data_IF_167872565950
#
_entry.id   IF_167872565950
#
_cell.length_a   1.000
_cell.length_b   1.000
_cell.length_c   1.000
_cell.angle_alpha   90.00
_cell.angle_beta   90.00
_cell.angle_gamma   90.00
#
_symmetry.space_group_name_H-M   'P 1'
#
loop_
_entity.id
_entity.type
_entity.pdbx_description
1 polymer ?
#
# COMPACT_ATOMS: atom_id res chain seq x y z
N UNK A 1 -24.36 -5.40 -2.21
CA UNK A 1 -23.53 -4.22 -2.61
C UNK A 1 -22.23 -3.94 -2.57
N UNK A 2 -21.72 -3.36 -3.68
CA UNK A 2 -20.38 -3.60 -3.72
C UNK A 2 -19.94 -2.01 -2.96
N UNK A 3 -19.37 -1.97 -1.99
CA UNK A 3 -19.21 -0.98 -1.81
C UNK A 3 -17.96 -0.11 -1.68
N UNK A 4 -18.36 0.85 -2.57
CA UNK A 4 -17.34 1.76 -3.64
C UNK A 4 -16.84 2.63 -2.40
N UNK A 5 -15.80 3.10 -1.71
CA UNK A 5 -14.88 3.95 -0.94
C UNK A 5 -14.87 5.15 -1.89
N UNK A 6 -15.41 6.47 -1.22
CA UNK A 6 -15.41 7.32 -2.02
C UNK A 6 -14.03 8.20 -1.11
N UNK A 7 -12.23 8.38 -2.19
CA UNK A 7 -11.46 8.46 -1.92
C UNK A 7 -10.97 10.16 -2.60
N UNK A 8 -10.57 10.95 -2.15
CA UNK A 8 -9.86 12.05 -2.23
C UNK A 8 -8.80 11.60 -2.51
N UNK A 9 -7.57 11.80 -3.54
CA UNK A 9 -6.30 11.80 -4.15
C UNK A 9 -6.05 12.86 -5.09
N UNK A 10 -4.42 12.56 -4.72
CA UNK A 10 -4.00 13.83 -5.45
C UNK A 10 -3.51 13.10 -7.13
N UNK A 11 -3.16 13.84 -8.30
CA UNK A 11 -2.57 13.42 -9.40
C UNK A 11 -1.19 12.57 -9.03
N UNK A 12 -0.32 13.13 -8.62
CA UNK A 12 0.81 12.33 -8.21
C UNK A 12 0.71 11.28 -6.70
N UNK A 13 -0.45 10.97 -6.62
CA UNK A 13 -0.90 9.52 -5.66
C UNK A 13 -1.51 8.34 -6.73
N UNK A 14 -2.76 9.25 -7.61
CA UNK A 14 -2.83 8.46 -8.71
C UNK A 14 -1.39 7.73 -9.64
N UNK A 15 -0.61 8.51 -10.22
CA UNK A 15 0.71 8.13 -10.59
C UNK A 15 1.30 7.27 -9.48
N UNK A 16 1.61 7.47 -8.33
CA UNK A 16 2.08 6.57 -8.03
C UNK A 16 1.45 4.64 -7.01
N UNK A 17 0.30 5.18 -7.59
CA UNK A 17 -0.82 3.90 -7.25
C UNK A 17 -0.75 3.17 -8.61
N UNK A 18 -0.35 3.60 -9.76
CA UNK A 18 -0.08 2.97 -10.58
C UNK A 18 0.88 2.38 -10.82
N UNK A 19 2.10 3.15 -10.62
CA UNK A 19 3.27 2.92 -10.65
C UNK A 19 3.74 1.55 -9.95
N UNK A 20 3.28 1.31 -8.79
CA UNK A 20 3.90 0.72 -7.31
C UNK A 20 2.39 -0.64 -7.34
N UNK A 21 1.54 -0.32 -8.00
CA UNK A 21 0.54 -1.37 -7.65
C UNK A 21 -0.28 -1.77 -9.03
N UNK A 22 0.02 -1.24 -10.07
CA UNK A 22 -0.71 -1.27 -11.72
C UNK A 22 -2.15 -0.95 -11.62
N UNK A 23 -2.36 -0.33 -10.74
CA UNK A 23 -3.90 0.06 -10.72
C UNK A 23 -4.22 1.45 -9.82
N UNK A 24 -5.23 2.07 -10.48
CA UNK A 24 -5.50 3.63 -10.15
C UNK A 24 -6.59 3.33 -8.88
N UNK A 25 -6.93 4.69 -8.56
CA UNK A 25 -7.80 4.52 -6.97
C UNK A 25 -9.46 4.59 -7.50
N UNK A 26 -9.50 4.38 -8.67
CA UNK A 26 -11.15 4.32 -9.02
C UNK A 26 -11.08 2.84 -9.00
N UNK A 27 -10.26 2.10 -9.85
CA UNK A 27 -10.18 0.10 -9.39
C UNK A 27 -9.89 0.00 -7.99
N UNK A 28 -9.32 0.36 -7.07
CA UNK A 28 -8.96 0.53 -6.44
C UNK A 28 -10.06 0.43 -5.11
N UNK A 29 -11.19 2.05 -5.41
CA UNK A 29 -12.32 2.24 -4.73
C UNK A 29 -13.48 1.50 -5.10
N UNK A 30 -13.63 0.53 -6.20
CA UNK A 30 -14.67 -0.36 -6.30
C UNK A 30 -14.73 -1.64 -6.33
N UNK A 31 -13.19 -2.54 -6.88
CA UNK A 31 -12.75 -3.65 -6.53
C UNK A 31 -12.38 -3.69 -5.01
N UNK A 32 -13.14 -4.90 -4.83
CA UNK A 32 -12.49 -5.74 -3.25
C UNK A 32 -11.32 -6.34 -3.71
N UNK A 33 -11.37 -6.89 -5.15
CA UNK A 33 -10.16 -8.04 -5.11
C UNK A 33 -8.76 -6.83 -5.60
N UNK A 34 -8.47 -5.77 -6.34
CA UNK A 34 -7.80 -4.76 -6.71
C UNK A 34 -7.39 -4.37 -5.13
N UNK A 35 -8.26 -3.78 -4.45
CA UNK A 35 -7.89 -3.44 -2.43
C UNK A 35 -7.36 -4.45 -2.74
N UNK A 36 -7.89 -5.61 -2.08
CA UNK A 36 -7.05 -7.05 -1.43
C UNK A 36 -5.56 -6.97 -1.96
N UNK A 37 -5.37 -6.67 -3.21
CA UNK A 37 -4.04 -7.01 -3.47
C UNK A 37 -3.33 -5.88 -2.94
N UNK A 38 -3.65 -4.66 -3.23
CA UNK A 38 -2.88 -3.53 -2.72
C UNK A 38 -2.37 -3.48 -1.43
N UNK A 39 -3.52 -3.78 -0.62
CA UNK A 39 -3.29 -3.72 0.84
C UNK A 39 -2.47 -5.29 1.35
N UNK A 40 -2.20 -5.91 0.87
CA UNK A 40 -1.40 -7.18 0.39
C UNK A 40 -0.18 -6.92 0.61
N UNK A 41 0.37 -6.02 -0.02
CA UNK A 41 1.64 -5.97 -0.76
C UNK A 41 1.89 -4.29 0.28
N UNK A 42 1.09 -3.51 0.68
CA UNK A 42 1.36 -2.48 1.60
C UNK A 42 1.65 -3.13 3.52
N UNK A 43 1.00 -4.13 3.34
CA UNK A 43 1.13 -4.81 4.93
C UNK A 43 3.08 -5.66 4.56
N UNK A 44 2.91 -6.61 3.14
CA UNK A 44 4.01 -6.80 3.59
C UNK A 44 5.28 -5.69 3.57
N UNK A 45 5.47 -4.83 3.13
CA UNK A 45 6.46 -3.81 2.70
C UNK A 45 6.30 -3.25 4.25
N UNK A 46 5.81 -2.95 4.98
CA UNK A 46 5.30 -2.83 6.44
C UNK A 46 6.18 -3.53 7.46
N UNK A 47 5.70 -4.96 7.33
CA UNK A 47 6.64 -6.05 7.53
C UNK A 47 8.26 -5.79 7.53
N UNK A 48 8.39 -5.83 6.28
CA UNK A 48 10.11 -5.86 5.75
C UNK A 48 10.24 -4.71 6.35
N UNK A 49 10.06 -3.38 6.47
CA UNK A 49 10.26 -2.26 6.91
C UNK A 49 10.60 -2.79 8.43
N UNK A 50 9.85 -3.22 9.47
CA UNK A 50 9.96 -2.98 11.25
C UNK A 50 10.77 -4.24 11.00
N UNK A 51 10.96 -5.41 10.37
CA UNK A 51 11.92 -6.12 10.34
C UNK A 51 13.65 -5.50 10.03
N UNK A 52 13.79 -4.88 9.17
CA UNK A 52 15.27 -3.79 9.10
C UNK A 52 15.18 -2.64 10.13
N UNK A 53 14.58 -2.01 10.51
CA UNK A 53 14.34 -1.20 11.94
C UNK A 53 15.15 -1.67 13.19
N UNK A 54 14.14 -2.91 13.33
CA UNK A 54 14.66 -3.53 14.66
C UNK A 54 15.72 -4.62 14.15
N UNK A 55 16.52 -4.79 12.96
CA UNK A 55 17.98 -5.69 12.64
C UNK A 55 18.59 -4.25 12.88
N UNK A 56 18.95 -3.14 12.34
CA UNK A 56 19.49 -1.98 12.24
C UNK A 56 19.42 -1.51 13.86
N UNK A 57 18.49 -1.45 14.97
CA UNK A 57 18.77 -1.16 16.07
C UNK A 57 19.40 -2.29 17.08
N UNK A 58 19.22 -3.56 16.93
CA UNK A 58 20.24 -4.43 17.29
C UNK A 58 21.54 -3.87 16.67
N UNK A 59 21.96 -3.27 15.81
CA UNK A 59 23.53 -3.62 15.20
C UNK A 59 24.12 -1.85 16.17
N UNK A 60 23.38 -1.13 16.02
CA UNK A 60 23.46 0.18 16.85
C UNK A 60 23.75 -0.10 18.14
N UNK A 61 23.29 -0.76 18.97
CA UNK A 61 23.02 -1.28 20.57
C UNK A 61 23.96 -2.20 21.20
N UNK A 62 24.77 -2.61 20.37
CA UNK A 62 25.87 -3.83 20.39
C UNK A 62 26.84 -3.02 20.88
#
# INVERSE_FOLDING_TARGET
MDQSIELNYTQEMEKAMHQNHGCGYAAYGIDMSERLKVERTREQSHKDGMALVTDINRQVHR
#
